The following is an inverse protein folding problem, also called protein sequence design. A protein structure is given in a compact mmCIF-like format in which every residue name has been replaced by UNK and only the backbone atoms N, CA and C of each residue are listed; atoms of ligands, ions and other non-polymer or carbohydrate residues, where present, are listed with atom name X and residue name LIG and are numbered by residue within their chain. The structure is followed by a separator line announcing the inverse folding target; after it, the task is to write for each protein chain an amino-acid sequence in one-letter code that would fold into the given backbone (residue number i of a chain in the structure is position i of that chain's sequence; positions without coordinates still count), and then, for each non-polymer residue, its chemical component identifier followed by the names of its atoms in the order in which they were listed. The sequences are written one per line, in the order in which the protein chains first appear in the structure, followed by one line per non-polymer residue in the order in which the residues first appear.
data_IF_029112107103
#
_entry.id   IF_029112107103
#
_cell.length_a   1.000
_cell.length_b   1.000
_cell.length_c   1.000
_cell.angle_alpha   90.00
_cell.angle_beta   90.00
_cell.angle_gamma   90.00
#
_symmetry.space_group_name_H-M   'P 1'
#
loop_
_entity.id
_entity.type
_entity.pdbx_description
1 polymer ?
#
# COMPACT_ATOMS: atom_id res chain seq x y z
N UNK A 1 3.71 14.49 14.68
CA UNK A 1 2.24 13.73 14.68
C UNK A 1 1.94 12.84 13.40
N UNK A 2 3.21 12.74 13.34
CA UNK A 2 2.98 11.58 11.93
C UNK A 2 2.98 9.75 12.17
N UNK A 3 2.79 9.39 13.43
CA UNK A 3 2.84 7.74 13.91
C UNK A 3 1.33 7.74 13.61
N UNK A 4 0.36 8.82 13.64
CA UNK A 4 -1.37 8.48 13.69
C UNK A 4 -1.99 8.22 12.15
N UNK A 5 -1.07 8.92 11.38
CA UNK A 5 -1.37 9.11 9.62
C UNK A 5 -0.97 8.15 9.54
N UNK A 6 -0.33 6.94 9.39
CA UNK A 6 -0.06 5.53 9.01
C UNK A 6 -0.79 4.02 9.09
N UNK A 7 -1.61 4.47 10.20
CA UNK A 7 -2.24 3.60 10.95
C UNK A 7 -3.79 3.70 10.46
N UNK A 8 -4.23 4.68 9.76
CA UNK A 8 -5.60 4.14 9.18
C UNK A 8 -5.44 3.47 7.46
N UNK A 9 -3.78 3.41 6.98
CA UNK A 9 -3.81 2.46 6.20
C UNK A 9 -3.84 1.02 5.96
N UNK A 10 -3.57 0.93 7.49
CA UNK A 10 -4.59 -0.93 7.47
C UNK A 10 -5.89 -0.89 7.64
N UNK A 11 -6.59 -0.09 7.11
CA UNK A 11 -7.78 -0.28 7.09
C UNK A 11 -8.31 0.06 5.55
N UNK A 12 -7.47 0.27 4.79
CA UNK A 12 -7.60 0.62 3.08
C UNK A 12 -8.17 -0.44 2.29
N UNK A 13 -9.17 -0.58 1.75
CA UNK A 13 -8.98 -1.41 0.39
C UNK A 13 -7.53 -1.34 -0.35
N UNK A 14 -7.41 -2.58 -1.69
CA UNK A 14 -6.82 -2.52 -2.14
C UNK A 14 -6.76 -1.34 -2.83
N UNK A 15 -7.90 -0.50 -3.88
CA UNK A 15 -7.94 0.02 -4.61
C UNK A 15 -7.60 1.45 -3.89
N UNK A 16 -8.38 1.52 -3.11
CA UNK A 16 -7.96 2.95 -2.01
C UNK A 16 -6.74 2.91 -1.81
N UNK A 17 -5.79 1.80 -1.13
CA UNK A 17 -4.58 2.13 -1.07
C UNK A 17 -3.04 2.79 -2.01
N UNK A 18 -3.95 1.79 -3.48
CA UNK A 18 -3.37 2.00 -4.50
C UNK A 18 -3.23 3.30 -5.07
N UNK A 19 -4.56 4.02 -4.99
CA UNK A 19 -5.15 5.44 -5.43
C UNK A 19 -4.20 6.43 -4.96
N UNK A 20 -3.99 5.86 -3.36
CA UNK A 20 -3.47 7.38 -2.48
C UNK A 20 -2.07 6.87 -3.21
N UNK A 21 -1.09 5.58 -2.75
CA UNK A 21 -0.22 5.60 -3.57
C UNK A 21 0.66 6.23 -4.71
N UNK A 22 -0.19 6.59 -5.78
CA UNK A 22 -0.19 7.02 -6.85
C UNK A 22 -0.09 8.69 -6.62
N UNK A 23 -1.09 8.94 -5.36
CA UNK A 23 -0.82 10.29 -5.37
C UNK A 23 0.64 10.74 -4.75
N UNK A 24 0.56 9.77 -3.82
CA UNK A 24 2.05 10.65 -2.66
C UNK A 24 3.06 10.42 -3.80
N UNK A 25 3.47 9.26 -4.69
CA UNK A 25 4.41 9.79 -5.75
C UNK A 25 4.19 10.73 -6.80
N UNK A 26 3.12 11.34 -6.87
CA UNK A 26 2.99 12.71 -8.44
C UNK A 26 3.31 13.20 -7.07
N UNK A 27 3.03 13.64 -5.72
CA UNK A 27 3.08 14.94 -5.13
C UNK A 27 5.22 14.91 -4.79
N UNK A 28 5.75 13.82 -4.23
CA UNK A 28 7.32 13.82 -4.52
C UNK A 28 7.93 13.99 -5.50
N UNK A 29 7.30 13.62 -6.67
CA UNK A 29 7.90 13.98 -8.04
C UNK A 29 7.31 15.43 -8.48
N UNK A 30 6.28 16.06 -8.01
CA UNK A 30 6.46 17.57 -8.29
C UNK A 30 7.87 18.54 -7.52
N UNK A 31 8.53 17.76 -6.79
CA UNK A 31 9.28 18.70 -5.98
C UNK A 31 9.17 19.84 -5.61
N UNK A 32 7.60 19.95 -5.45
CA UNK A 32 7.54 21.59 -4.77
C UNK A 32 7.22 21.45 -3.58
N UNK A 33 7.20 20.47 -2.66
CA UNK A 33 7.42 20.33 -0.94
C UNK A 33 8.45 20.79 -0.24
N UNK A 34 8.55 20.60 0.98
CA UNK A 34 9.53 21.20 1.71
C UNK A 34 10.42 19.50 2.06
N UNK A 35 11.57 19.18 2.70
CA UNK A 35 12.16 18.62 2.85
C UNK A 35 11.57 17.33 4.12
N UNK A 36 10.70 18.67 5.21
CA UNK A 36 9.55 17.42 6.00
C UNK A 36 8.44 17.16 5.78
N UNK A 37 7.60 17.82 4.54
CA UNK A 37 6.72 17.12 4.08
C UNK A 37 7.43 15.99 2.78
N UNK A 38 8.47 16.16 2.22
CA UNK A 38 8.71 15.19 1.51
C UNK A 38 9.04 13.54 2.29
N UNK A 39 9.60 14.12 3.16
CA UNK A 39 9.72 12.97 4.67
C UNK A 39 8.35 12.19 4.57
N UNK A 40 7.32 12.96 5.43
CA UNK A 40 6.42 12.55 5.76
C UNK A 40 5.41 11.77 4.39
N UNK A 41 5.54 12.02 3.17
CA UNK A 41 5.26 11.56 2.12
C UNK A 41 5.78 9.99 1.54
N UNK A 42 7.04 10.28 1.60
CA UNK A 42 7.77 8.97 1.36
C UNK A 42 7.64 8.04 2.89
N UNK A 43 7.10 8.32 4.27
CA UNK A 43 6.76 7.25 5.30
C UNK A 43 5.30 6.72 4.82
N UNK A 44 4.20 7.47 4.50
CA UNK A 44 3.19 7.10 4.25
C UNK A 44 3.11 6.66 2.32
N UNK A 45 3.79 6.55 1.84
CA UNK A 45 3.97 6.05 0.65
C UNK A 45 4.46 4.50 0.68
N UNK A 46 5.59 4.27 1.99
CA UNK A 46 5.90 2.89 2.08
C UNK A 46 4.77 1.95 2.73
N UNK A 47 4.29 2.63 3.80
CA UNK A 47 3.27 2.16 4.47
C UNK A 47 1.68 2.20 3.73
N UNK A 48 1.18 2.07 2.22
CA UNK A 48 0.26 1.80 1.03
C UNK A 48 1.25 0.94 0.49
N UNK A 49 2.31 1.38 0.34
CA UNK A 49 3.40 -0.35 -0.47
C UNK A 49 2.87 -1.31 -0.07
N UNK A 50 3.10 -1.26 1.56
CA UNK A 50 3.13 -2.21 2.43
C UNK A 50 1.45 -2.94 2.19
N UNK A 51 0.79 -2.43 2.16
CA UNK A 51 -0.49 -2.56 2.48
C UNK A 51 -0.95 -2.97 0.93
N UNK A 52 -0.38 -2.29 -0.13
CA UNK A 52 -0.70 -3.29 -1.37
C UNK A 52 -0.24 -4.80 -1.79
N UNK A 53 1.49 -4.56 -0.94
CA UNK A 53 1.69 -6.25 -1.22
C UNK A 53 0.92 -7.14 -0.06
N UNK A 54 1.01 -6.80 0.99
CA UNK A 54 -0.11 -7.52 1.73
C UNK A 54 -1.39 -7.91 1.49
N UNK A 55 -2.39 -7.52 0.74
CA UNK A 55 -3.26 -7.75 -0.11
C UNK A 55 -2.90 -8.39 -1.61
N UNK A 56 -1.94 -8.14 -2.33
CA UNK A 56 -1.57 -8.90 -3.60
C UNK A 56 -1.07 -10.40 -2.82
N UNK A 57 -0.18 -10.67 -2.09
CA UNK A 57 0.08 -11.79 -1.54
C UNK A 57 -0.85 -12.75 -0.97
N UNK A 58 -1.93 -12.02 -0.49
CA UNK A 58 -3.17 -12.26 0.78
C UNK A 58 -3.67 -13.27 -0.76
N UNK A 59 -4.24 -12.40 -1.63
CA UNK A 59 -4.73 -13.38 -3.17
C UNK A 59 -3.97 -14.21 -3.49
N UNK A 60 -2.79 -14.21 -3.54
CA UNK A 60 -1.98 -15.02 -4.63
C UNK A 60 -2.07 -16.40 -3.61
N UNK A 61 -2.05 -16.41 -2.24
CA UNK A 61 -1.78 -17.27 -1.61
C UNK A 61 -3.20 -18.10 -1.80
N UNK A 62 -4.19 -17.11 -1.49
CA UNK A 62 -5.86 -18.28 -1.62
C UNK A 62 -6.11 -18.83 -3.37
N UNK A 63 -5.36 -18.24 -4.19
CA UNK A 63 -5.28 -18.83 -5.38
C UNK A 63 -4.16 -20.19 -5.42
N UNK A 64 -3.66 -20.03 -4.86
CA UNK A 64 -2.88 -21.18 -5.24
C UNK A 64 -3.09 -22.63 -3.99
N UNK A 65 -3.87 -21.95 -3.12
CA UNK A 65 -4.68 -23.29 -2.17
C UNK A 65 -6.26 -23.82 -3.36
N UNK A 66 -6.73 -22.99 -3.81
CA UNK A 66 -8.04 -23.18 -4.95
C UNK A 66 -7.41 -24.17 -6.11
N UNK A 67 -6.14 -23.57 -6.36
CA UNK A 67 -5.64 -24.50 -7.38
C UNK A 67 -5.36 -26.04 -6.90
N UNK A 68 -4.23 -26.19 -5.72
CA UNK A 68 -4.15 -27.10 -5.11
C UNK A 68 -4.90 -28.37 -4.92
N UNK A 69 -6.58 -27.42 -3.93
CA UNK A 69 -7.55 -28.40 -3.92
C UNK A 69 -8.10 -28.75 -4.56
N UNK A 70 -8.17 -28.12 -6.36
CA UNK A 70 -8.36 -28.79 -7.26
C UNK A 70 -7.70 -29.56 -8.12
N UNK A 71 -6.46 -29.79 -8.00
CA UNK A 71 -5.56 -30.76 -8.48
C UNK A 71 -5.69 -32.52 -7.14
N UNK A 72 -5.67 -32.05 -5.67
CA UNK A 72 -5.73 -33.09 -5.26
C UNK A 72 -7.59 -34.21 -5.41
N UNK A 73 -8.25 -33.50 -6.31
CA UNK A 73 -9.73 -34.30 -6.23
C UNK A 73 -9.59 -35.00 -7.78
#
# INVERSE_FOLDING_TARGET
MTDKTNQDVAKLSYEEARDELVKVVAELEQGSVTLEESLALWERGEALATACENWLSGARKRLDEAVAKKKAK
#
